data_IF_461467080318
#
_entry.id   IF_461467080318
#
_cell.length_a   1.000
_cell.length_b   1.000
_cell.length_c   1.000
_cell.angle_alpha   90.00
_cell.angle_beta   90.00
_cell.angle_gamma   90.00
#
_symmetry.space_group_name_H-M   'P 1'
#
loop_
_entity.id
_entity.type
_entity.pdbx_description
1 polymer ?
#
# COMPACT_ATOMS: atom_id res chain seq x y z
N UNK A 1 -8.99 -3.93 42.75
CA UNK A 1 -7.90 -3.51 42.52
C UNK A 1 -8.53 -2.71 41.35
N UNK A 2 -8.10 -1.79 41.00
CA UNK A 2 -9.02 -0.89 40.29
C UNK A 2 -7.15 -0.31 39.62
N UNK A 3 -6.96 -0.86 38.34
CA UNK A 3 -5.99 0.07 37.61
C UNK A 3 -6.72 0.26 36.57
N UNK A 4 -7.04 1.89 36.01
CA UNK A 4 -7.60 2.85 35.31
C UNK A 4 -5.89 3.22 34.40
N UNK A 5 -6.36 2.68 33.24
CA UNK A 5 -5.44 2.83 31.96
C UNK A 5 -5.24 4.66 31.60
N UNK A 6 -4.67 5.31 31.75
CA UNK A 6 -4.63 6.99 31.97
C UNK A 6 -4.33 7.40 30.22
N UNK A 7 -5.47 7.39 29.73
CA UNK A 7 -5.12 8.04 27.73
C UNK A 7 -4.69 8.91 28.02
N UNK A 8 -3.41 9.74 27.49
CA UNK A 8 -3.31 10.87 27.45
C UNK A 8 -2.98 11.64 25.80
N UNK A 9 -4.81 12.19 25.88
CA UNK A 9 -5.27 13.05 24.78
C UNK A 9 -4.67 14.33 25.15
N UNK A 10 -2.99 14.64 24.37
CA UNK A 10 -2.47 15.79 24.64
C UNK A 10 -3.64 16.86 23.43
N UNK A 11 -4.37 17.10 24.34
CA UNK A 11 -4.72 18.21 23.53
C UNK A 11 -4.47 20.15 23.57
N UNK A 12 -3.35 20.11 22.12
CA UNK A 12 -2.73 21.72 22.63
C UNK A 12 -3.51 22.60 21.66
N UNK A 13 -3.91 23.51 22.71
CA UNK A 13 -4.95 24.40 21.72
C UNK A 13 -3.73 26.05 21.60
N UNK A 14 -3.26 25.90 20.16
CA UNK A 14 -3.28 27.55 20.02
C UNK A 14 -3.37 27.65 18.37
N UNK A 15 -3.91 28.50 18.56
CA UNK A 15 -3.97 29.56 16.80
C UNK A 15 -4.25 28.67 15.56
N UNK A 16 -5.04 28.89 14.92
CA UNK A 16 -5.57 28.49 13.41
C UNK A 16 -4.58 27.73 12.67
N UNK A 17 -4.48 26.66 13.25
CA UNK A 17 -3.01 25.91 12.69
C UNK A 17 -3.70 24.39 12.44
N UNK A 18 -3.68 23.95 11.28
CA UNK A 18 -4.08 22.73 10.71
C UNK A 18 -3.61 21.66 11.90
N UNK A 19 -4.75 20.92 12.78
CA UNK A 19 -4.75 19.91 13.70
C UNK A 19 -4.45 18.46 13.62
N UNK A 20 -2.96 18.09 13.33
CA UNK A 20 -2.68 16.69 12.83
C UNK A 20 -3.36 16.00 14.04
N UNK A 21 -4.05 15.32 13.86
CA UNK A 21 -4.79 14.09 14.60
C UNK A 21 -3.59 12.72 14.87
N UNK A 22 -3.42 12.76 15.98
CA UNK A 22 -2.59 11.05 15.64
C UNK A 22 -3.50 10.42 16.62
N UNK A 23 -3.12 9.27 16.36
CA UNK A 23 -3.76 7.98 17.22
C UNK A 23 -2.90 6.56 17.44
N UNK A 24 -2.63 5.89 18.56
CA UNK A 24 -1.73 4.99 18.53
C UNK A 24 -2.79 3.30 18.59
N UNK A 25 -2.65 2.51 17.93
CA UNK A 25 -3.19 0.92 17.56
C UNK A 25 -3.25 0.21 18.81
N UNK A 26 -3.89 -0.43 19.08
CA UNK A 26 -3.60 -1.27 20.43
C UNK A 26 -3.02 -2.36 19.97
N UNK A 27 -3.81 -3.08 19.32
CA UNK A 27 -3.81 -4.52 18.54
C UNK A 27 -2.47 -4.62 17.68
N UNK A 28 -1.57 -3.41 17.12
CA UNK A 28 -0.74 -3.53 15.75
C UNK A 28 0.39 -2.32 16.21
N UNK A 29 0.29 -1.45 17.78
CA UNK A 29 1.35 -0.75 18.05
C UNK A 29 1.42 0.51 16.95
N UNK A 30 0.28 0.99 15.48
CA UNK A 30 0.71 1.54 14.33
C UNK A 30 0.24 2.50 15.16
N UNK A 31 1.00 3.87 14.33
CA UNK A 31 0.38 4.99 14.59
C UNK A 31 0.10 5.94 13.59
N UNK A 32 -1.44 6.28 13.40
CA UNK A 32 -1.69 7.04 12.53
C UNK A 32 -2.19 8.71 12.65
N UNK A 33 -1.44 9.53 11.71
CA UNK A 33 -1.65 11.03 11.65
C UNK A 33 -2.25 11.03 10.46
N UNK A 34 -3.38 12.01 10.82
CA UNK A 34 -4.31 12.94 9.76
C UNK A 34 -4.57 14.57 9.66
N UNK A 35 -4.23 15.05 8.44
CA UNK A 35 -4.54 16.17 8.30
C UNK A 35 -5.81 16.82 8.77
N UNK A 36 -6.81 16.07 8.78
CA UNK A 36 -8.25 16.56 9.03
C UNK A 36 -8.93 15.04 9.10
N UNK A 37 -10.25 15.09 10.28
CA UNK A 37 -10.67 13.97 10.69
C UNK A 37 -12.49 13.71 10.57
N UNK A 38 -12.68 15.17 10.55
CA UNK A 38 -14.36 15.28 10.59
C UNK A 38 -14.64 16.47 9.35
N UNK A 39 -15.85 16.11 9.26
CA UNK A 39 -16.72 14.96 9.18
C UNK A 39 -16.38 14.00 8.68
N UNK A 40 -15.41 13.61 7.57
CA UNK A 40 -14.30 12.36 7.15
C UNK A 40 -13.37 13.14 6.99
N UNK A 41 -12.26 12.19 6.65
CA UNK A 41 -10.96 12.67 6.61
C UNK A 41 -10.42 13.21 5.26
N UNK A 42 -9.67 14.20 4.68
CA UNK A 42 -9.70 14.63 4.00
C UNK A 42 -7.87 15.26 4.04
N UNK A 43 -7.36 15.30 3.27
CA UNK A 43 -5.69 15.69 2.98
C UNK A 43 -5.17 14.49 3.49
N UNK A 44 -3.79 14.63 3.69
CA UNK A 44 -2.58 13.70 3.51
C UNK A 44 -2.57 12.65 5.07
N UNK A 45 -2.30 11.67 4.88
CA UNK A 45 -2.50 10.25 5.87
C UNK A 45 -0.86 9.79 5.97
N UNK A 46 -0.68 9.66 7.36
CA UNK A 46 0.75 8.97 7.43
C UNK A 46 -0.16 7.94 8.39
N UNK A 47 1.18 6.34 8.15
CA UNK A 47 0.99 5.50 9.41
C UNK A 47 2.42 5.03 9.51
N UNK A 48 2.71 4.80 10.86
CA UNK A 48 3.72 4.57 11.30
C UNK A 48 4.04 3.46 12.72
N UNK A 49 5.15 2.63 12.49
CA UNK A 49 5.10 1.78 13.26
C UNK A 49 5.47 1.92 14.68
N UNK A 50 5.83 1.25 15.81
CA UNK A 50 5.79 1.50 17.08
C UNK A 50 7.09 1.89 17.56
N UNK A 51 8.13 2.02 16.39
CA UNK A 51 9.20 2.74 16.57
C UNK A 51 9.46 3.94 15.92
N UNK A 52 8.24 4.50 15.51
CA UNK A 52 8.06 6.00 14.41
C UNK A 52 8.29 5.88 13.20
N UNK A 53 8.55 4.66 12.60
CA UNK A 53 9.26 4.69 11.59
C UNK A 53 7.76 4.90 10.25
N UNK A 54 8.07 5.42 9.32
CA UNK A 54 7.18 5.49 8.44
C UNK A 54 6.70 4.02 7.45
N UNK A 55 5.34 3.89 7.49
CA UNK A 55 5.41 2.17 6.75
C UNK A 55 4.10 2.82 5.90
N UNK A 56 3.07 3.96 5.39
CA UNK A 56 2.48 4.24 4.59
C UNK A 56 1.96 5.77 4.78
N UNK A 57 2.17 6.44 3.75
CA UNK A 57 2.03 7.84 3.29
C UNK A 57 1.03 7.55 1.86
N UNK A 58 -0.17 8.36 1.94
CA UNK A 58 -0.94 9.05 1.37
C UNK A 58 -1.95 9.90 1.43
N UNK A 59 -3.03 10.06 0.81
CA UNK A 59 -4.10 10.96 1.18
C UNK A 59 -5.34 10.41 1.44
N UNK A 60 -7.03 11.33 1.53
CA UNK A 60 -7.86 10.77 1.64
C UNK A 60 -8.63 12.36 1.12
N UNK A 61 -9.80 11.48 0.33
CA UNK A 61 -10.31 12.38 -0.33
C UNK A 61 -12.50 12.38 0.23
N UNK A 62 -12.88 13.21 1.55
CA UNK A 62 -13.67 12.04 1.73
C UNK A 62 -14.36 11.39 2.27
N UNK A 63 -13.00 10.51 3.08
CA UNK A 63 -13.15 9.67 3.89
C UNK A 63 -12.42 8.48 2.63
N UNK A 64 -11.97 8.56 1.70
CA UNK A 64 -11.86 7.79 0.41
C UNK A 64 -10.64 7.76 0.24
N UNK A 65 -9.32 7.17 0.26
CA UNK A 65 -8.46 6.73 -0.62
C UNK A 65 -8.63 7.69 -1.93
N UNK A 66 -7.73 8.48 -1.62
CA UNK A 66 -7.29 9.27 -2.63
C UNK A 66 -5.76 9.49 -3.56
N UNK A 67 -5.51 9.51 -4.13
CA UNK A 67 -4.01 9.70 -5.14
C UNK A 67 -3.00 8.76 -5.01
N UNK A 68 -2.10 9.09 -5.07
CA UNK A 68 -0.92 8.08 -4.85
C UNK A 68 -0.88 7.81 -3.26
N UNK A 69 -1.11 6.43 -2.89
CA UNK A 69 -0.26 5.41 -1.74
C UNK A 69 0.96 5.33 -1.88
N UNK A 70 1.84 5.22 -0.97
CA UNK A 70 3.26 4.77 -1.15
C UNK A 70 3.47 3.65 0.13
N UNK A 71 4.03 2.68 0.17
CA UNK A 71 4.77 1.54 1.19
C UNK A 71 5.53 1.96 1.43
N UNK A 72 6.11 1.85 2.63
CA UNK A 72 7.85 1.88 2.90
C UNK A 72 8.46 0.48 4.12
N UNK A 73 9.32 0.10 3.78
CA UNK A 73 10.18 -0.73 4.92
C UNK A 73 10.70 -0.24 5.67
N UNK A 74 10.48 -1.07 6.64
CA UNK A 74 11.48 -0.56 8.05
C UNK A 74 12.78 -0.25 7.89
N UNK A 75 13.58 -0.67 6.85
CA UNK A 75 14.73 0.32 6.73
C UNK A 75 14.66 1.25 5.56
N UNK A 76 13.73 1.93 5.41
CA UNK A 76 13.15 3.27 4.88
C UNK A 76 13.11 3.36 2.87
N UNK A 77 13.25 2.15 2.75
CA UNK A 77 13.32 2.03 1.43
C UNK A 77 11.99 1.56 0.46
N UNK A 78 11.33 2.29 -0.17
CA UNK A 78 10.23 2.40 -1.11
C UNK A 78 10.09 0.86 -1.15
N UNK A 79 8.80 0.19 -1.37
CA UNK A 79 8.41 -0.88 -1.22
C UNK A 79 7.22 -1.39 -2.30
N UNK A 80 6.40 -0.11 -2.18
CA UNK A 80 5.06 0.22 -3.31
C UNK A 80 4.68 1.44 -3.31
N UNK A 81 4.04 1.68 -4.70
CA UNK A 81 3.46 2.79 -5.04
C UNK A 81 2.01 2.64 -6.01
N UNK A 82 1.03 3.03 -5.40
CA UNK A 82 0.14 2.72 -6.13
C UNK A 82 -1.25 3.74 -5.49
N UNK A 83 -2.46 3.81 -6.82
CA UNK A 83 -2.93 5.02 -7.03
C UNK A 83 -4.64 4.82 -6.61
N UNK A 84 -5.59 6.01 -6.52
CA UNK A 84 -6.64 5.44 -6.24
C UNK A 84 -7.38 6.79 -6.97
N UNK A 85 -8.78 6.76 -7.22
CA UNK A 85 -9.56 7.99 -7.21
C UNK A 85 -10.98 7.28 -6.53
N UNK A 86 -11.46 8.47 -6.39
CA UNK A 86 -12.39 8.26 -5.32
C UNK A 86 -12.58 6.42 -4.58
N UNK A 87 -11.70 6.25 -3.94
CA UNK A 87 -11.43 5.22 -3.03
C UNK A 87 -11.32 4.04 -4.39
N UNK A 88 -11.39 4.05 -5.35
CA UNK A 88 -10.83 2.76 -6.03
C UNK A 88 -9.37 2.73 -6.58
N UNK A 89 -8.99 1.93 -6.53
CA UNK A 89 -7.29 1.75 -7.35
C UNK A 89 -7.68 1.94 -9.04
N UNK A 90 -7.18 3.23 -9.30
CA UNK A 90 -7.33 3.97 -10.46
C UNK A 90 -5.82 4.82 -10.34
N UNK A 91 -4.63 4.21 -11.74
CA UNK A 91 -3.37 4.80 -11.86
C UNK A 91 -2.42 3.78 -11.83
N UNK A 92 -1.06 4.81 -12.12
CA UNK A 92 -0.10 3.20 -11.90
C UNK A 92 -0.02 2.69 -10.93
N UNK A 93 1.16 1.63 -10.97
CA UNK A 93 0.96 0.72 -9.46
C UNK A 93 2.59 0.39 -10.10
N UNK A 94 3.49 0.61 -8.89
CA UNK A 94 4.70 -0.03 -8.60
C UNK A 94 4.91 -0.54 -7.77
N UNK A 95 6.35 -1.48 -7.77
CA UNK A 95 6.12 -2.57 -6.28
C UNK A 95 8.14 -2.66 -6.71
N UNK A 96 8.89 -2.63 -5.17
CA UNK A 96 10.37 -3.02 -5.24
C UNK A 96 10.58 -3.69 -4.80
N UNK A 97 11.42 -4.74 -4.82
CA UNK A 97 12.51 -5.42 -3.73
C UNK A 97 12.90 -4.69 -2.82
N UNK A 98 12.55 -5.17 -1.69
CA UNK A 98 12.79 -4.99 0.00
C UNK A 98 14.74 -5.24 0.00
N UNK A 99 15.37 -4.27 0.86
CA UNK A 99 16.88 -4.56 1.15
C UNK A 99 16.70 -5.87 2.16
N UNK A 100 16.18 -6.22 3.10
CA UNK A 100 16.02 -7.24 4.24
C UNK A 100 16.03 -8.49 3.85
N UNK A 101 15.47 -8.71 1.96
CA UNK A 101 14.50 -10.01 1.88
C UNK A 101 15.77 -10.34 0.40
N UNK A 102 16.05 -9.22 -0.02
CA UNK A 102 17.09 -9.06 -1.32
C UNK A 102 18.18 -7.61 -1.19
N UNK A 103 19.24 -7.99 -0.87
CA UNK A 103 20.29 -7.04 -0.37
C UNK A 103 20.98 -6.21 -1.31
N UNK A 104 20.75 -7.21 -2.31
CA UNK A 104 21.30 -6.92 -3.68
C UNK A 104 20.39 -6.51 -4.63
N UNK A 105 19.48 -5.93 -4.26
CA UNK A 105 18.25 -6.18 -5.14
C UNK A 105 17.39 -4.98 -4.73
N UNK A 106 18.19 -4.20 -3.16
CA UNK A 106 17.14 -3.45 -2.79
C UNK A 106 16.79 -2.06 -3.58
N UNK A 107 15.45 -1.72 -3.63
CA UNK A 107 14.80 -0.62 -4.60
C UNK A 107 14.99 -0.95 -5.69
N UNK A 108 15.90 -2.57 -6.43
CA UNK A 108 15.27 -2.84 -7.73
C UNK A 108 13.66 -2.76 -8.13
N UNK A 109 13.04 -2.04 -9.52
CA UNK A 109 11.70 -2.54 -9.80
C UNK A 109 11.43 -4.44 -10.12
N UNK A 110 10.62 -4.35 -8.83
CA UNK A 110 9.85 -5.70 -9.05
C UNK A 110 8.64 -5.63 -10.18
N UNK A 111 7.82 -4.34 -9.87
CA UNK A 111 6.53 -4.74 -10.86
C UNK A 111 6.21 -3.33 -11.33
N UNK A 112 5.88 -3.38 -12.75
CA UNK A 112 5.30 -2.00 -12.98
C UNK A 112 3.60 -2.04 -13.86
N UNK A 113 2.63 -1.27 -13.86
CA UNK A 113 1.45 -1.50 -14.33
C UNK A 113 0.43 -0.41 -14.04
N UNK A 114 -1.00 -0.62 -14.63
CA UNK A 114 -1.81 0.46 -14.57
C UNK A 114 -3.37 -0.25 -13.73
N UNK A 115 -3.52 0.06 -13.18
CA UNK A 115 -5.22 0.21 -12.07
C UNK A 115 -5.98 0.90 -13.01
N UNK A 116 -7.20 -0.25 -13.42
CA UNK A 116 -8.36 1.16 -14.08
C UNK A 116 -9.67 0.26 -13.40
N UNK A 117 -10.53 0.81 -12.73
CA UNK A 117 -11.65 0.53 -11.93
C UNK A 117 -12.10 -0.60 -11.04
N UNK A 118 -10.43 -0.71 -10.34
CA UNK A 118 -9.91 -1.62 -9.29
C UNK A 118 -9.16 -2.61 -10.02
N UNK A 119 -8.97 -2.71 -11.00
CA UNK A 119 -8.47 -4.07 -11.07
C UNK A 119 -7.54 -3.83 -12.24
N UNK A 120 -6.77 -4.46 -12.55
CA UNK A 120 -5.37 -4.13 -13.73
C UNK A 120 -5.93 -3.92 -14.74
N UNK A 121 -5.13 -3.00 -15.68
CA UNK A 121 -5.23 -2.43 -16.73
C UNK A 121 -4.30 -2.63 -18.31
N UNK A 122 -4.08 -3.18 -18.87
CA UNK A 122 -3.16 -2.74 -19.67
C UNK A 122 -1.99 -3.56 -19.51
N UNK A 123 -0.72 -3.09 -19.64
CA UNK A 123 0.75 -3.93 -19.53
C UNK A 123 0.90 -4.33 -18.02
N UNK A 124 1.25 -5.28 -17.45
CA UNK A 124 1.89 -5.36 -15.82
C UNK A 124 2.97 -6.21 -16.39
N UNK A 125 4.26 -5.68 -16.10
CA UNK A 125 5.92 -6.16 -16.34
C UNK A 125 5.89 -6.71 -14.88
N UNK A 126 6.67 -7.71 -14.67
CA UNK A 126 7.43 -7.98 -13.68
C UNK A 126 9.11 -8.19 -13.87
N UNK A 127 9.70 -8.00 -13.05
CA UNK A 127 11.25 -8.18 -13.19
C UNK A 127 11.89 -8.88 -12.51
N UNK A 128 12.70 -10.06 -12.30
CA UNK A 128 13.55 -10.57 -11.47
C UNK A 128 14.73 -9.18 -10.63
N UNK A 129 15.03 -10.03 -9.40
CA UNK A 129 15.82 -8.96 -8.33
C UNK A 129 17.35 -8.90 -9.19
N UNK A 130 17.21 -9.05 -10.80
CA UNK A 130 18.53 -9.19 -11.63
C UNK A 130 18.16 -7.67 -12.63
N UNK A 131 16.83 -7.68 -12.77
CA UNK A 131 16.35 -6.79 -13.32
C UNK A 131 15.73 -7.19 -14.75
N UNK A 132 16.17 -8.53 -14.90
CA UNK A 132 15.80 -9.02 -15.90
C UNK A 132 14.26 -9.18 -16.04
N UNK A 133 13.73 -8.71 -17.26
CA UNK A 133 12.18 -9.15 -17.07
C UNK A 133 11.76 -10.49 -17.08
N UNK A 134 10.79 -10.87 -16.21
CA UNK A 134 9.90 -12.34 -15.63
C UNK A 134 8.76 -12.64 -16.14
N UNK A 135 8.37 -11.51 -16.01
CA UNK A 135 6.85 -11.66 -16.49
C UNK A 135 6.29 -10.32 -17.52
N UNK A 136 5.50 -10.76 -18.62
CA UNK A 136 4.32 -9.28 -19.27
C UNK A 136 3.20 -10.21 -19.16
N UNK A 137 1.87 -9.29 -18.59
CA UNK A 137 0.41 -9.85 -18.82
C UNK A 137 -0.31 -8.77 -18.93
N UNK A 138 -0.91 -8.85 -19.84
CA UNK A 138 -1.52 -7.53 -20.47
C UNK A 138 -3.13 -8.27 -20.42
N UNK A 139 -3.64 -6.78 -19.84
CA UNK A 139 -5.48 -6.74 -19.32
C UNK A 139 -6.12 -6.50 -20.47
N UNK A 140 -7.51 -6.19 -20.19
CA UNK A 140 -8.38 -5.56 -20.85
C UNK A 140 -9.56 -5.90 -20.14
N UNK A 141 -10.00 -4.22 -19.41
CA UNK A 141 -11.07 -4.31 -18.61
C UNK A 141 -10.98 -5.11 -17.35
N UNK A 142 -10.01 -5.51 -16.36
CA UNK A 142 -9.42 -6.53 -15.54
C UNK A 142 -9.52 -7.93 -16.09
N UNK A 143 -9.47 -8.23 -17.44
CA UNK A 143 -9.34 -9.64 -18.04
C UNK A 143 -7.90 -9.47 -18.33
N UNK A 144 -7.50 -10.87 -17.79
CA UNK A 144 -6.12 -11.25 -18.51
C UNK A 144 -6.44 -12.01 -20.11
N UNK A 145 -5.81 -11.43 -21.20
CA UNK A 145 -5.91 -11.60 -22.62
C UNK A 145 -4.59 -12.58 -22.68
N UNK A 146 -3.29 -11.84 -22.53
CA UNK A 146 -2.11 -12.72 -22.79
C UNK A 146 -1.21 -12.54 -21.55
N UNK A 147 -0.31 -13.40 -21.66
CA UNK A 147 0.67 -13.65 -20.53
C UNK A 147 1.83 -14.06 -21.40
N UNK A 148 3.15 -14.08 -20.66
CA UNK A 148 4.62 -14.23 -21.05
C UNK A 148 5.05 -14.35 -20.20
N UNK A 149 6.29 -15.36 -19.82
CA UNK A 149 6.90 -16.09 -18.79
C UNK A 149 8.38 -16.44 -19.07
N UNK A 150 9.27 -15.51 -19.02
CA UNK A 150 10.29 -16.31 -18.75
C UNK A 150 11.29 -16.64 -17.46
N UNK A 151 12.13 -17.65 -17.22
CA UNK A 151 12.84 -18.42 -16.41
C UNK A 151 13.73 -17.69 -16.21
N UNK A 152 14.56 -17.72 -15.04
CA UNK A 152 15.17 -17.02 -14.70
C UNK A 152 16.79 -17.23 -15.54
N UNK A 153 17.47 -18.48 -16.04
CA UNK A 153 17.51 -18.70 -17.08
C UNK A 153 17.47 -18.23 -18.56
N UNK A 154 16.32 -17.68 -18.94
CA UNK A 154 15.80 -16.47 -20.33
C UNK A 154 14.83 -18.03 -20.89
N UNK A 155 14.74 -18.62 -20.38
CA UNK A 155 13.72 -20.06 -21.40
C UNK A 155 11.84 -19.50 -21.50
N UNK A 156 11.52 -19.59 -22.39
CA UNK A 156 10.21 -19.40 -22.08
C UNK A 156 9.33 -20.23 -21.49
N UNK A 157 8.13 -20.18 -21.02
CA UNK A 157 7.11 -21.04 -20.24
C UNK A 157 6.17 -21.58 -21.76
N UNK A 158 5.66 -22.32 -21.61
CA UNK A 158 4.56 -22.90 -22.30
C UNK A 158 3.40 -21.28 -22.21
N UNK A 159 2.77 -21.34 -22.84
CA UNK A 159 1.32 -20.60 -22.88
C UNK A 159 0.41 -20.96 -21.43
N UNK A 160 0.31 -22.50 -21.44
CA UNK A 160 0.03 -22.75 -20.09
C UNK A 160 0.14 -22.60 -18.62
N UNK A 161 1.68 -22.45 -18.66
CA UNK A 161 2.62 -22.08 -17.72
C UNK A 161 2.82 -20.73 -17.73
N UNK A 162 2.85 -19.96 -18.49
CA UNK A 162 2.59 -18.40 -18.20
C UNK A 162 1.43 -17.80 -17.73
N UNK A 163 0.14 -18.92 -18.38
CA UNK A 163 -0.92 -18.45 -17.61
C UNK A 163 -1.32 -18.82 -15.67
N UNK A 164 -0.54 -19.84 -15.53
CA UNK A 164 -0.84 -20.19 -14.56
C UNK A 164 0.27 -19.19 -13.56
N UNK A 165 1.74 -18.65 -13.65
CA UNK A 165 2.16 -17.86 -13.28
C UNK A 165 1.78 -16.84 -13.09
N UNK A 166 0.61 -16.03 -14.39
CA UNK A 166 0.13 -14.79 -14.45
C UNK A 166 -1.24 -14.83 -13.22
N UNK A 167 -1.76 -15.69 -12.80
CA UNK A 167 -2.78 -16.09 -12.27
C UNK A 167 -2.13 -16.08 -10.15
N UNK A 168 -1.30 -16.79 -10.47
CA UNK A 168 -0.29 -17.20 -9.11
C UNK A 168 0.41 -15.31 -8.67
N UNK A 169 0.71 -15.11 -9.36
CA UNK A 169 1.56 -13.57 -9.06
C UNK A 169 0.43 -12.25 -8.89
N UNK A 170 -0.86 -12.45 -9.69
CA UNK A 170 -2.00 -11.84 -9.73
C UNK A 170 -2.88 -11.70 -7.90
N UNK A 171 -2.82 -12.84 -7.70
CA UNK A 171 -3.40 -13.19 -6.57
C UNK A 171 -2.38 -12.74 -5.05
N UNK A 172 -1.36 -13.04 -5.46
CA UNK A 172 -0.16 -12.17 -4.57
C UNK A 172 -0.09 -10.69 -4.88
N UNK A 173 0.22 -10.30 -5.30
CA UNK A 173 -0.27 -8.62 -6.13
C UNK A 173 -1.12 -8.29 -5.44
N UNK A 174 -2.38 -8.85 -5.46
CA UNK A 174 -3.61 -8.34 -4.86
C UNK A 174 -3.96 -8.32 -3.64
N UNK A 175 -3.27 -10.12 -3.16
CA UNK A 175 -3.18 -9.78 -1.46
C UNK A 175 -2.10 -8.88 -0.66
N UNK A 176 -0.87 -8.71 -1.32
CA UNK A 176 -0.01 -7.81 -0.67
C UNK A 176 -0.35 -6.36 -1.05
N UNK A 177 -1.75 -5.78 -1.96
CA UNK A 177 -2.00 -4.53 -1.36
C UNK A 177 -3.02 -4.25 -0.58
N UNK A 178 -4.00 -5.48 -0.70
CA UNK A 178 -5.42 -5.56 -0.01
C UNK A 178 -4.45 -5.79 1.68
N UNK A 179 -3.78 -6.29 2.49
CA UNK A 179 -3.29 -6.31 3.45
C UNK A 179 -2.93 -4.76 3.73
N UNK A 180 -1.92 -4.08 3.23
CA UNK A 180 -1.75 -2.56 2.92
C UNK A 180 -2.78 -1.72 2.95
N UNK A 181 -3.54 -2.36 2.37
CA UNK A 181 -5.55 -1.47 2.70
C UNK A 181 -6.14 -2.00 4.18
N UNK A 182 -6.05 -2.97 4.33
CA UNK A 182 -6.80 -3.33 5.63
C UNK A 182 -5.78 -2.49 7.34
N UNK A 183 -4.47 -2.31 6.78
CA UNK A 183 -3.91 -1.19 7.64
C UNK A 183 -4.30 -0.01 8.05
N UNK A 184 -4.35 0.76 6.71
CA UNK A 184 -5.10 2.08 6.48
C UNK A 184 -6.36 1.37 7.22
N UNK A 185 -7.55 1.09 6.89
CA UNK A 185 -9.00 0.60 7.42
C UNK A 185 -8.72 0.35 8.96
N UNK A 186 -8.17 -0.62 9.63
CA UNK A 186 -8.12 -0.62 10.99
C UNK A 186 -7.42 0.60 11.67
N UNK A 187 -6.82 0.97 11.52
CA UNK A 187 -5.41 2.32 11.51
C UNK A 187 -7.30 3.44 11.88
N UNK A 188 -7.11 4.12 10.92
CA UNK A 188 -8.75 4.72 10.84
C UNK A 188 -9.75 4.50 11.47
N UNK A 189 -10.41 3.44 11.86
CA UNK A 189 -11.50 2.58 12.22
C UNK A 189 -10.77 3.06 14.12
N UNK A 190 -9.83 2.76 14.41
CA UNK A 190 -9.35 2.89 15.52
C UNK A 190 -9.20 4.38 15.76
N UNK A 191 -9.00 5.38 15.02
CA UNK A 191 -8.99 6.68 15.36
C UNK A 191 -10.31 7.23 15.73
N UNK A 192 -11.34 6.32 14.86
CA UNK A 192 -12.79 6.92 15.20
C UNK A 192 -13.18 6.61 16.34
N UNK A 193 -12.49 5.60 16.92
CA UNK A 193 -13.27 5.01 18.45
C UNK A 193 -12.25 5.82 19.72
N UNK A 194 -11.34 6.33 19.48
CA UNK A 194 -10.45 6.83 20.53
C UNK A 194 -11.14 8.70 20.41
N UNK A 195 -11.48 8.88 19.22
CA UNK A 195 -11.85 10.76 19.09
C UNK A 195 -13.14 10.51 19.63
N UNK A 196 -14.47 9.34 19.77
CA UNK A 196 -15.83 9.19 20.10
C UNK A 196 -15.57 9.39 22.32
N UNK A 197 -14.63 8.74 22.59
CA UNK A 197 -14.34 8.58 23.85
C UNK A 197 -14.24 10.13 24.90
#
# INVERSE_FOLDING_TARGET
MIARDFILALLVLTLVGCRTVSVSSDASKWTIELASFEPSPSGPCRIYDDLHRLMLDGSFLSGKMDGTWTSTGSDGTRLATWSYREGVRHGPIKMWYGALRYPEAGGHLKLEGTFADGGYDGTVTRFYPSGTRQSLRVYEHGVLRRSQYWSPGGSDASAAGAAKEAESEHKQDMAYLSTLEDMVARSLAQAHREVRK
#
